data_IF_688157392523
#
_entry.id   IF_688157392523
#
_cell.length_a   1.000
_cell.length_b   1.000
_cell.length_c   1.000
_cell.angle_alpha   90.00
_cell.angle_beta   90.00
_cell.angle_gamma   90.00
#
_symmetry.space_group_name_H-M   'P 1'
#
loop_
_entity.id
_entity.type
_entity.pdbx_description
1 polymer ?
#
# COMPACT_ATOMS: atom_id res chain seq x y z
N UNK A 1 -17.12 18.25 5.53
CA UNK A 1 -17.60 16.87 6.26
C UNK A 1 -16.67 16.96 7.75
N UNK A 2 -16.93 16.85 9.13
CA UNK A 2 -16.18 16.55 10.27
C UNK A 2 -15.82 14.84 10.19
N UNK A 3 -14.60 14.77 10.88
CA UNK A 3 -14.09 13.26 10.90
C UNK A 3 -15.29 12.29 11.61
N UNK A 4 -15.66 12.39 12.74
CA UNK A 4 -17.16 11.70 13.01
C UNK A 4 -18.10 11.73 12.30
N UNK A 5 -18.39 12.72 11.82
CA UNK A 5 -19.22 12.56 10.50
C UNK A 5 -19.23 11.87 9.78
N UNK A 6 -18.24 11.68 8.91
CA UNK A 6 -17.68 10.49 8.10
C UNK A 6 -17.65 9.39 8.47
N UNK A 7 -17.29 9.13 9.90
CA UNK A 7 -17.31 7.57 10.45
C UNK A 7 -18.90 7.19 10.60
N UNK A 8 -19.62 7.98 11.22
CA UNK A 8 -21.13 7.54 11.25
C UNK A 8 -21.56 7.33 9.81
N UNK A 9 -21.55 8.72 8.64
CA UNK A 9 -22.30 8.25 7.76
C UNK A 9 -21.78 6.54 6.68
N UNK A 10 -20.43 6.61 7.19
CA UNK A 10 -19.66 5.41 6.48
C UNK A 10 -19.73 3.75 7.25
N UNK A 11 -19.69 4.44 8.47
CA UNK A 11 -20.34 2.79 9.41
C UNK A 11 -22.05 2.54 8.68
N UNK A 12 -22.75 3.48 8.84
CA UNK A 12 -24.54 3.17 8.03
C UNK A 12 -23.97 2.85 6.60
N UNK A 13 -23.11 3.62 5.82
CA UNK A 13 -23.30 2.76 4.54
C UNK A 13 -22.89 1.77 4.36
N UNK A 14 -22.25 1.20 5.27
CA UNK A 14 -21.74 -0.41 5.34
C UNK A 14 -22.21 -1.29 6.08
N UNK A 15 -23.15 -1.22 6.68
CA UNK A 15 -23.69 -2.29 8.16
C UNK A 15 -24.88 -1.84 8.19
N UNK A 16 -25.95 -0.73 7.80
CA UNK A 16 -27.41 -0.07 7.91
C UNK A 16 -26.98 0.52 9.13
N UNK A 17 -28.80 0.56 9.69
CA UNK A 17 -28.76 1.47 10.96
C UNK A 17 -29.11 0.19 11.88
N UNK A 18 -28.16 -0.08 12.57
CA UNK A 18 -28.37 -1.39 13.46
C UNK A 18 -28.10 -1.11 14.87
N UNK A 19 -28.46 0.40 15.32
CA UNK A 19 -28.50 0.44 16.56
C UNK A 19 -27.33 1.65 17.07
N UNK A 20 -27.74 2.82 18.00
CA UNK A 20 -26.71 4.02 18.39
C UNK A 20 -26.21 3.83 19.24
N UNK A 21 -26.03 2.36 19.31
CA UNK A 21 -25.10 1.88 20.49
C UNK A 21 -23.79 1.36 19.92
N UNK A 22 -24.07 0.45 18.72
CA UNK A 22 -23.36 -0.47 18.36
C UNK A 22 -22.28 0.71 17.44
N UNK A 23 -23.53 1.18 16.97
CA UNK A 23 -22.41 2.17 16.06
C UNK A 23 -21.28 2.85 17.06
N UNK A 24 -21.62 3.41 18.30
CA UNK A 24 -21.03 4.04 18.99
C UNK A 24 -19.87 3.54 19.23
N UNK A 25 -19.91 2.25 19.95
CA UNK A 25 -18.99 1.40 19.98
C UNK A 25 -17.79 0.67 18.53
N UNK A 26 -18.19 0.76 17.42
CA UNK A 26 -18.04 0.43 16.47
C UNK A 26 -16.92 1.65 15.61
N UNK A 27 -17.70 2.73 16.17
CA UNK A 27 -16.92 3.95 15.62
C UNK A 27 -15.98 4.76 16.76
N UNK A 28 -15.99 3.95 18.03
CA UNK A 28 -15.37 4.85 19.10
C UNK A 28 -16.16 6.23 19.40
N UNK A 29 -16.89 7.07 18.90
CA UNK A 29 -18.26 7.96 19.00
C UNK A 29 -18.95 7.96 19.97
N UNK A 30 -19.04 8.88 20.99
CA UNK A 30 -19.92 8.69 22.63
C UNK A 30 -21.37 8.59 21.61
N UNK A 31 -21.53 7.81 22.87
CA UNK A 31 -23.66 7.53 22.02
C UNK A 31 -24.44 8.73 21.83
N UNK A 32 -24.11 9.96 23.05
CA UNK A 32 -24.46 11.14 22.88
C UNK A 32 -24.14 11.99 21.38
N UNK A 33 -23.25 11.87 20.89
CA UNK A 33 -22.37 12.58 19.40
C UNK A 33 -23.07 11.79 18.65
N UNK A 34 -23.01 10.63 18.71
CA UNK A 34 -23.85 9.75 17.66
C UNK A 34 -25.74 9.90 17.76
N UNK A 35 -26.11 10.44 18.38
CA UNK A 35 -27.47 10.59 18.81
C UNK A 35 -27.27 12.15 17.76
N UNK A 36 -26.48 12.87 18.63
CA UNK A 36 -26.88 14.45 17.83
C UNK A 36 -26.20 14.44 16.20
N UNK A 37 -25.82 13.02 15.43
CA UNK A 37 -25.05 13.07 14.29
C UNK A 37 -26.85 12.29 13.28
N UNK A 38 -27.04 11.43 13.70
CA UNK A 38 -28.14 10.89 13.36
C UNK A 38 -29.41 11.88 13.28
N UNK A 39 -29.95 12.76 14.22
CA UNK A 39 -30.51 13.71 14.23
C UNK A 39 -30.42 14.67 13.20
N UNK A 40 -29.56 15.49 13.50
CA UNK A 40 -28.41 16.16 12.23
C UNK A 40 -28.68 15.94 10.86
N UNK A 41 -28.36 14.62 10.35
CA UNK A 41 -28.46 13.82 9.62
C UNK A 41 -30.49 13.41 9.07
N UNK A 42 -30.80 13.05 10.27
CA UNK A 42 -32.30 13.31 9.61
C UNK A 42 -32.64 14.76 9.16
N UNK A 43 -32.34 15.68 9.93
CA UNK A 43 -32.97 16.92 9.42
C UNK A 43 -32.31 17.84 8.02
N UNK A 44 -31.60 16.99 7.48
CA UNK A 44 -31.12 17.75 6.71
C UNK A 44 -31.55 16.70 5.32
N UNK A 45 -32.27 15.04 5.67
CA UNK A 45 -32.37 14.01 4.83
C UNK A 45 -31.57 13.40 4.05
N UNK A 46 -30.26 13.78 4.90
CA UNK A 46 -29.11 12.35 4.47
C UNK A 46 -29.84 11.31 5.09
N UNK A 47 -30.14 10.57 6.12
CA UNK A 47 -30.86 9.92 7.28
C UNK A 47 -32.31 9.15 7.14
N UNK A 48 -32.52 8.43 7.00
CA UNK A 48 -34.23 7.96 6.71
C UNK A 48 -34.20 6.20 8.11
N UNK A 49 -35.56 6.01 8.12
CA UNK A 49 -35.59 4.27 8.98
C UNK A 49 -34.96 3.31 8.45
N UNK A 50 -34.12 3.24 6.76
CA UNK A 50 -33.93 2.60 6.25
C UNK A 50 -32.63 2.33 6.34
N UNK A 51 -31.87 4.08 7.02
CA UNK A 51 -30.05 4.20 6.37
C UNK A 51 -29.81 5.33 5.73
N UNK A 52 -28.76 5.40 4.97
CA UNK A 52 -28.56 6.48 4.43
C UNK A 52 -29.68 6.54 2.74
N UNK A 53 -29.91 7.95 2.69
CA UNK A 53 -30.50 8.19 1.71
C UNK A 53 -29.66 8.38 0.45
N UNK A 54 -30.35 8.76 -0.72
CA UNK A 54 -29.34 8.95 -1.81
C UNK A 54 -28.46 10.58 -1.11
N UNK A 55 -28.97 11.30 -0.57
CA UNK A 55 -28.67 12.56 -0.37
C UNK A 55 -27.20 12.06 0.53
N UNK A 56 -27.58 11.53 1.68
CA UNK A 56 -26.94 10.42 2.34
C UNK A 56 -25.34 10.24 1.64
N UNK A 57 -25.64 9.83 0.66
CA UNK A 57 -24.46 9.08 0.04
C UNK A 57 -23.81 9.83 -0.97
N UNK A 58 -24.09 10.88 -1.65
CA UNK A 58 -23.63 11.88 -1.79
C UNK A 58 -22.54 12.82 -0.95
N UNK A 59 -23.69 13.05 0.47
CA UNK A 59 -22.20 13.69 0.90
C UNK A 59 -20.77 12.73 1.71
N UNK A 60 -20.83 11.29 0.82
CA UNK A 60 -19.21 10.52 1.23
C UNK A 60 -19.17 10.41 -0.32
N UNK A 61 -19.29 11.02 -0.88
CA UNK A 61 -19.15 11.05 -2.78
C UNK A 61 -17.59 11.94 -3.02
N UNK A 62 -17.23 12.62 -1.57
CA UNK A 62 -15.83 13.35 -2.02
C UNK A 62 -14.55 12.97 -1.25
N UNK A 63 -15.24 11.81 -0.79
CA UNK A 63 -14.24 10.73 0.15
C UNK A 63 -14.24 9.30 -0.65
N UNK A 64 -15.01 9.61 -1.51
CA UNK A 64 -14.64 7.94 -2.37
C UNK A 64 -13.72 7.71 -2.92
N UNK A 65 -12.88 6.55 -2.95
CA UNK A 65 -11.74 6.47 -3.79
C UNK A 65 -11.95 6.15 -5.01
N UNK A 66 -11.16 7.05 -5.81
CA UNK A 66 -11.28 6.88 -7.24
C UNK A 66 -10.32 5.49 -8.11
N UNK A 67 -9.43 5.53 -7.74
CA UNK A 67 -8.57 4.64 -8.41
C UNK A 67 -7.24 3.70 -6.98
N UNK A 68 -6.87 2.82 -7.77
CA UNK A 68 -5.51 2.21 -7.29
C UNK A 68 -4.52 2.60 -8.12
N UNK A 69 -3.23 2.29 -7.70
CA UNK A 69 -1.67 2.48 -8.36
C UNK A 69 -0.66 1.21 -7.84
N UNK A 70 -0.70 0.15 -8.41
CA UNK A 70 0.34 -0.70 -7.78
C UNK A 70 1.79 -0.35 -8.24
N UNK A 71 2.69 -0.48 -7.53
CA UNK A 71 4.26 -0.27 -8.04
C UNK A 71 4.69 -1.20 -7.95
N UNK A 72 5.08 -1.90 -9.35
CA UNK A 72 5.61 -3.04 -9.86
C UNK A 72 6.70 -3.36 -10.73
N UNK A 73 7.60 -2.31 -10.72
CA UNK A 73 8.59 -2.37 -11.66
C UNK A 73 9.86 -2.25 -11.08
N UNK A 74 10.02 -2.72 -10.03
CA UNK A 74 11.78 -2.57 -9.51
C UNK A 74 11.60 -4.08 -9.39
N UNK A 75 13.53 -4.53 -9.93
CA UNK A 75 13.71 -5.73 -9.73
C UNK A 75 13.95 -6.57 -8.54
N UNK A 76 14.16 -6.02 -7.61
CA UNK A 76 14.06 -6.50 -6.26
C UNK A 76 15.79 -7.65 -6.18
N UNK A 77 16.55 -6.82 -6.18
CA UNK A 77 17.95 -7.24 -5.91
C UNK A 77 18.23 -8.34 -4.97
N UNK A 78 17.29 -7.84 -3.45
CA UNK A 78 17.56 -8.39 -2.59
C UNK A 78 16.75 -9.84 -2.25
N UNK A 79 16.25 -10.41 -3.13
CA UNK A 79 15.24 -11.23 -3.38
C UNK A 79 16.06 -12.58 -3.98
N UNK A 80 17.35 -12.77 -5.08
CA UNK A 80 18.18 -13.40 -5.20
C UNK A 80 17.77 -14.92 -4.61
N UNK A 81 17.85 -16.19 -5.32
CA UNK A 81 17.88 -15.80 -6.70
C UNK A 81 16.38 -15.98 -7.06
N UNK A 82 15.30 -16.12 -6.59
CA UNK A 82 13.88 -15.64 -6.89
C UNK A 82 13.58 -14.89 -7.74
N UNK A 83 13.86 -13.76 -7.68
CA UNK A 83 13.59 -12.17 -8.40
C UNK A 83 14.44 -12.69 -10.18
N UNK A 84 15.63 -13.22 -10.15
CA UNK A 84 15.89 -14.00 -11.26
C UNK A 84 15.11 -14.50 -11.95
N UNK A 85 14.38 -15.25 -11.64
CA UNK A 85 13.19 -15.79 -12.44
C UNK A 85 11.96 -15.27 -12.95
N UNK A 86 10.90 -14.42 -11.63
CA UNK A 86 10.03 -13.72 -11.58
C UNK A 86 10.13 -12.76 -10.82
N UNK A 87 9.38 -11.38 -11.11
CA UNK A 87 8.79 -10.56 -10.18
C UNK A 87 8.33 -11.04 -9.09
N UNK A 88 8.92 -10.26 -7.99
CA UNK A 88 8.71 -9.99 -6.67
C UNK A 88 6.91 -10.44 -6.45
N UNK A 89 6.26 -9.27 -6.92
CA UNK A 89 4.75 -9.29 -6.83
C UNK A 89 4.02 -10.57 -7.33
N UNK A 90 4.48 -11.75 -8.41
CA UNK A 90 4.29 -12.30 -9.05
C UNK A 90 4.22 -13.90 -8.34
N UNK A 91 5.38 -13.76 -6.82
CA UNK A 91 6.09 -14.57 -6.14
C UNK A 91 4.39 -15.37 -5.71
N UNK A 92 4.00 -16.34 -5.22
CA UNK A 92 3.01 -17.57 -5.01
C UNK A 92 2.83 -17.33 -3.19
N UNK A 93 2.56 -16.93 -2.61
CA UNK A 93 2.49 -16.59 -0.90
C UNK A 93 0.41 -17.29 -0.34
N UNK A 94 1.24 -18.38 0.10
CA UNK A 94 -0.12 -19.11 1.51
C UNK A 94 -0.56 -19.37 -0.25
N UNK A 95 -0.30 -20.03 -1.25
CA UNK A 95 -0.92 -20.53 -3.14
C UNK A 95 -1.63 -19.33 -3.54
N UNK A 96 -1.31 -17.91 -2.92
CA UNK A 96 -2.18 -16.71 -3.67
C UNK A 96 -0.95 -15.98 -4.36
N UNK A 97 -0.99 -15.61 -5.96
CA UNK A 97 0.25 -14.35 -6.13
C UNK A 97 -0.16 -13.13 -5.27
N UNK A 98 1.19 -12.88 -5.20
CA UNK A 98 0.95 -11.19 -4.19
C UNK A 98 0.22 -10.16 -4.96
N UNK A 99 0.04 -9.79 -5.99
CA UNK A 99 -0.11 -8.62 -6.91
C UNK A 99 -2.00 -9.05 -7.45
N UNK A 100 -2.07 -10.19 -7.49
CA UNK A 100 -3.67 -10.98 -7.43
C UNK A 100 -4.22 -10.86 -6.52
N UNK A 101 -3.48 -11.04 -5.26
CA UNK A 101 -4.32 -11.09 -4.13
C UNK A 101 -4.72 -9.68 -3.74
N UNK A 102 -3.80 -8.43 -4.09
CA UNK A 102 -3.94 -7.34 -4.14
C UNK A 102 -5.22 -6.30 -4.76
N UNK A 103 -5.07 -6.99 -6.39
CA UNK A 103 -6.06 -6.88 -7.24
C UNK A 103 -7.75 -7.20 -6.41
N UNK A 104 -7.99 -7.97 -6.10
CA UNK A 104 -8.97 -9.25 -5.88
C UNK A 104 -9.59 -8.42 -4.77
N UNK A 105 -8.61 -7.70 -3.30
CA UNK A 105 -8.65 -6.81 -2.17
C UNK A 105 -9.26 -5.64 -2.91
N UNK A 106 -8.84 -4.94 -3.99
CA UNK A 106 -9.10 -3.53 -3.96
C UNK A 106 -10.57 -3.58 -4.90
N UNK A 107 -10.61 -4.83 -5.69
CA UNK A 107 -12.03 -4.95 -6.58
C UNK A 107 -13.32 -5.31 -4.75
N UNK A 108 -12.74 -6.19 -4.51
CA UNK A 108 -13.98 -6.45 -3.08
C UNK A 108 -14.20 -5.00 -2.68
N UNK A 109 -13.39 -4.12 -2.50
CA UNK A 109 -13.69 -3.25 -2.00
C UNK A 109 -14.44 -1.73 -2.56
N UNK A 110 -14.72 -2.38 -3.67
CA UNK A 110 -15.50 -1.59 -4.77
C UNK A 110 -14.51 -0.84 -5.66
N UNK A 111 -13.16 -0.74 -5.77
CA UNK A 111 -11.99 0.32 -6.25
C UNK A 111 -11.87 -0.73 -7.57
N UNK A 112 -12.68 -0.31 -8.61
CA UNK A 112 -11.96 -1.27 -10.22
C UNK A 112 -11.28 -0.50 -11.23
N UNK A 113 -10.89 1.07 -10.97
CA UNK A 113 -10.29 1.29 -11.87
C UNK A 113 -8.35 0.96 -11.07
N UNK A 114 -7.66 0.00 -11.63
CA UNK A 114 -6.30 -0.24 -11.08
C UNK A 114 -5.36 -0.14 -12.22
N UNK A 115 -4.44 0.41 -11.96
CA UNK A 115 -2.85 0.97 -12.73
C UNK A 115 -1.67 0.13 -11.96
N UNK A 116 -1.38 -0.92 -12.96
CA UNK A 116 -0.04 -1.07 -12.63
C UNK A 116 1.22 -0.79 -13.02
N UNK A 117 2.32 -0.22 -12.55
CA UNK A 117 3.39 0.40 -12.92
C UNK A 117 4.04 -0.78 -13.37
N UNK A 118 4.97 -1.03 -13.80
CA UNK A 118 5.44 -2.15 -14.43
C UNK A 118 7.33 -2.05 -15.20
N UNK A 119 8.06 -2.25 -14.68
CA UNK A 119 9.32 -2.25 -15.35
C UNK A 119 10.26 -3.66 -15.30
N UNK A 120 10.72 -4.17 -14.63
CA UNK A 120 11.48 -5.26 -14.47
C UNK A 120 10.63 -6.38 -14.85
N UNK A 121 10.99 -7.46 -15.79
CA UNK A 121 10.23 -8.65 -16.33
C UNK A 121 8.77 -8.27 -16.61
N UNK A 122 8.20 -7.44 -17.25
CA UNK A 122 7.32 -6.37 -17.49
C UNK A 122 6.42 -7.58 -17.76
N UNK A 123 6.56 -8.05 -19.01
CA UNK A 123 6.19 -9.37 -19.87
C UNK A 123 5.04 -10.52 -19.19
N UNK A 124 5.56 -10.70 -17.96
CA UNK A 124 5.21 -11.59 -16.63
C UNK A 124 3.58 -11.31 -16.02
N UNK A 125 3.33 -9.84 -16.53
CA UNK A 125 2.54 -9.27 -16.02
C UNK A 125 1.11 -8.74 -16.49
N UNK A 126 1.74 -8.95 -18.44
CA UNK A 126 0.68 -8.50 -18.81
C UNK A 126 -1.17 -9.54 -19.01
N UNK A 127 -1.04 -10.54 -18.73
CA UNK A 127 -2.44 -11.27 -18.53
C UNK A 127 -2.40 -10.78 -17.67
N UNK A 128 -2.74 -9.97 -16.77
CA UNK A 128 -3.48 -9.00 -15.36
C UNK A 128 -4.25 -8.06 -16.23
N UNK A 129 -3.65 -7.67 -17.37
CA UNK A 129 -4.71 -6.90 -18.29
C UNK A 129 -6.60 -7.41 -18.60
N UNK A 130 -6.22 -8.52 -19.45
CA UNK A 130 -7.52 -9.16 -19.42
C UNK A 130 -7.77 -10.22 -18.21
N UNK A 131 -6.63 -10.33 -17.51
CA UNK A 131 -7.93 -10.90 -16.18
C UNK A 131 -8.41 -10.44 -15.04
N UNK A 132 -8.07 -8.79 -14.93
CA UNK A 132 -8.53 -8.30 -14.20
C UNK A 132 -9.00 -7.20 -13.93
N UNK A 133 -9.06 -6.59 -15.87
CA UNK A 133 -9.47 -5.37 -16.35
C UNK A 133 -8.46 -4.23 -15.86
N UNK A 134 -7.06 -4.87 -15.58
CA UNK A 134 -6.37 -3.75 -15.16
C UNK A 134 -5.62 -2.66 -16.25
N UNK A 135 -5.30 -1.76 -15.94
CA UNK A 135 -4.19 -0.86 -16.59
C UNK A 135 -2.58 -0.94 -16.37
N UNK A 136 -1.92 -0.93 -17.53
CA UNK A 136 -0.65 -0.86 -17.69
C UNK A 136 -0.24 0.07 -17.96
N UNK A 137 1.31 1.10 -17.05
CA UNK A 137 2.06 1.69 -17.32
C UNK A 137 3.47 1.55 -17.31
N UNK A 138 4.26 1.42 -18.63
CA UNK A 138 5.90 0.92 -17.98
C UNK A 138 6.62 1.91 -18.00
N UNK A 139 7.14 1.69 -16.97
CA UNK A 139 8.59 2.47 -16.46
C UNK A 139 10.02 1.81 -17.44
N UNK A 140 10.18 2.50 -18.25
CA UNK A 140 11.58 1.96 -19.36
C UNK A 140 12.96 2.12 -18.30
N UNK A 141 12.52 3.30 -17.25
CA UNK A 141 13.69 3.73 -16.39
C UNK A 141 13.76 2.76 -15.55
N UNK A 142 13.11 1.88 -14.96
CA UNK A 142 13.35 0.93 -13.86
C UNK A 142 14.58 0.69 -13.33
N UNK A 143 15.73 0.05 -13.76
CA UNK A 143 16.77 -0.14 -14.00
C UNK A 143 17.47 1.41 -13.30
N UNK A 144 17.62 2.17 -13.82
CA UNK A 144 18.38 3.30 -13.65
C UNK A 144 17.98 4.52 -12.52
N UNK A 145 16.43 4.48 -12.40
CA UNK A 145 15.96 5.65 -11.39
C UNK A 145 14.86 5.04 -10.54
N UNK A 146 14.74 5.03 -9.36
CA UNK A 146 14.25 4.58 -8.13
C UNK A 146 12.56 4.47 -8.49
N UNK A 147 12.21 4.65 -7.37
CA UNK A 147 10.24 4.31 -7.38
C UNK A 147 9.85 5.83 -7.55
N UNK A 148 10.75 6.93 -7.30
CA UNK A 148 9.89 8.22 -7.60
C UNK A 148 9.57 8.10 -9.41
N UNK A 149 10.77 8.27 -9.94
CA UNK A 149 10.31 8.12 -11.49
C UNK A 149 9.17 6.91 -11.66
N UNK A 150 8.67 5.87 -10.89
CA UNK A 150 7.26 4.97 -11.18
C UNK A 150 6.12 5.73 -10.60
N UNK A 151 6.18 6.31 -9.61
CA UNK A 151 5.47 7.17 -9.33
C UNK A 151 5.07 8.58 -9.97
N UNK A 152 6.17 9.00 -10.93
CA UNK A 152 6.12 10.38 -11.55
C UNK A 152 5.42 9.86 -12.77
N UNK A 153 5.55 8.68 -13.15
CA UNK A 153 4.94 8.37 -14.85
C UNK A 153 3.39 8.11 -14.55
N UNK A 154 2.76 7.92 -13.19
CA UNK A 154 1.54 7.64 -12.55
C UNK A 154 0.79 8.87 -12.46
N UNK A 155 1.51 9.69 -12.48
CA UNK A 155 1.18 11.32 -11.45
C UNK A 155 -0.13 11.75 -12.38
N UNK A 156 -0.54 11.56 -13.61
CA UNK A 156 -1.60 12.11 -14.18
C UNK A 156 -3.06 11.36 -13.74
N UNK A 157 -3.11 10.54 -13.11
CA UNK A 157 -4.36 9.62 -12.49
C UNK A 157 -4.14 9.68 -11.13
N UNK A 158 -3.39 10.32 -10.98
CA UNK A 158 -3.73 10.76 -9.13
C UNK A 158 -4.49 11.71 -8.57
N UNK A 159 -5.62 10.89 -8.05
CA UNK A 159 -6.71 11.09 -7.18
C UNK A 159 -6.58 11.33 -5.73
N UNK A 160 -8.19 10.56 -5.33
CA UNK A 160 -8.50 9.70 -4.38
C UNK A 160 -7.95 8.67 -4.21
N UNK A 161 -6.79 8.49 -4.57
CA UNK A 161 -5.58 6.96 -4.76
C UNK A 161 -5.26 6.50 -4.26
N UNK A 162 -5.62 4.87 -4.03
CA UNK A 162 -4.56 4.46 -3.43
C UNK A 162 -2.95 4.20 -3.92
N UNK A 163 -2.11 4.24 -3.25
CA UNK A 163 -0.56 3.48 -3.87
C UNK A 163 -0.18 2.54 -3.23
N UNK A 164 0.55 1.34 -3.77
CA UNK A 164 0.55 -0.05 -3.16
C UNK A 164 1.72 -0.56 -3.64
N UNK A 165 2.69 -0.78 -2.92
CA UNK A 165 3.97 -1.94 -3.43
C UNK A 165 3.53 -3.53 -3.89
N UNK A 166 3.67 -3.58 -5.14
CA UNK A 166 3.46 -5.39 -5.23
C UNK A 166 3.72 -6.48 -4.59
N UNK A 167 4.34 -6.39 -3.31
CA UNK A 167 5.60 -7.30 -2.42
C UNK A 167 5.13 -7.05 -1.63
N UNK A 168 3.34 -6.29 -1.22
CA UNK A 168 2.85 -6.46 0.02
C UNK A 168 2.14 -7.84 -0.13
N UNK A 169 1.36 -8.68 1.27
CA UNK A 169 1.02 -9.15 1.70
C UNK A 169 -0.40 -8.85 2.72
N UNK A 170 -1.62 -9.26 2.52
CA UNK A 170 -2.42 -8.49 3.65
C UNK A 170 -3.39 -9.70 3.81
N UNK A 171 -3.16 -9.94 5.11
CA UNK A 171 -3.91 -11.37 5.68
C UNK A 171 -5.44 -11.11 5.37
N UNK A 172 -6.00 -10.04 5.43
CA UNK A 172 -7.30 -9.28 5.35
C UNK A 172 -7.04 -8.21 5.10
N UNK A 173 -8.34 -7.90 4.14
CA UNK A 173 -8.78 -6.53 3.01
C UNK A 173 -8.74 -5.37 4.14
N UNK A 174 -7.86 -4.91 3.58
CA UNK A 174 -6.94 -3.28 4.31
C UNK A 174 -7.90 -2.22 3.46
N UNK A 175 -8.29 -2.15 2.04
CA UNK A 175 -9.05 -1.23 1.92
C UNK A 175 -10.12 -1.16 2.22
N UNK A 176 -11.25 0.22 1.95
CA UNK A 176 -12.09 0.78 1.85
C UNK A 176 -12.63 1.63 0.86
N UNK A 177 -13.52 1.52 0.53
CA UNK A 177 -14.30 2.03 -0.98
C UNK A 177 -14.39 4.17 -0.57
N UNK A 178 -14.63 4.28 0.95
CA UNK A 178 -14.49 6.13 1.28
C UNK A 178 -13.34 5.73 2.20
N UNK A 179 -12.34 6.90 1.93
CA UNK A 179 -11.93 7.45 2.71
C UNK A 179 -11.60 9.29 3.41
N UNK A 180 -11.47 9.20 4.48
CA UNK A 180 -11.71 10.43 4.96
C UNK A 180 -10.24 11.38 5.22
N UNK A 181 -9.30 10.99 4.86
CA UNK A 181 -8.08 11.81 5.06
C UNK A 181 -6.60 10.83 4.53
N UNK A 182 -5.58 11.37 3.60
CA UNK A 182 -4.81 10.74 3.20
C UNK A 182 -3.84 10.18 4.65
N UNK A 183 -2.86 8.84 4.46
CA UNK A 183 -2.85 8.00 5.45
C UNK A 183 -1.78 7.53 4.71
N UNK A 184 -0.43 6.91 5.84
CA UNK A 184 0.29 6.24 5.36
C UNK A 184 0.46 4.60 6.55
N UNK A 185 0.33 3.47 6.14
CA UNK A 185 -0.20 2.51 6.77
C UNK A 185 1.39 2.25 7.38
N UNK A 186 1.00 1.38 8.49
CA UNK A 186 1.90 1.10 9.56
C UNK A 186 1.92 0.04 10.35
N UNK A 187 2.65 -1.01 10.65
CA UNK A 187 2.96 -1.85 12.17
C UNK A 187 3.50 -1.10 13.26
N UNK A 188 3.22 -1.22 13.87
CA UNK A 188 4.30 -0.91 15.47
C UNK A 188 5.39 -1.85 15.95
N UNK A 189 6.59 -1.69 15.85
CA UNK A 189 7.24 -2.47 15.97
C UNK A 189 7.90 -1.63 17.24
N UNK A 190 8.75 -3.42 17.97
CA UNK A 190 9.09 -3.00 19.56
C UNK A 190 10.30 -2.96 19.25
N UNK A 191 11.22 -3.80 18.68
CA UNK A 191 12.75 -3.93 17.95
C UNK A 191 13.18 -2.91 17.67
N UNK A 192 14.73 -2.54 17.71
CA UNK A 192 15.03 -1.88 16.77
C UNK A 192 15.41 -2.62 15.40
N UNK A 193 14.78 -1.87 14.41
CA UNK A 193 15.20 -1.97 12.49
C UNK A 193 15.75 -1.03 11.66
N UNK A 194 16.51 -1.31 10.72
CA UNK A 194 16.63 -0.58 9.61
C UNK A 194 15.31 0.30 8.99
N UNK A 195 14.16 0.08 9.25
CA UNK A 195 13.06 0.46 8.54
C UNK A 195 12.97 2.31 9.07
N UNK A 196 12.00 2.63 8.00
CA UNK A 196 11.42 3.92 8.05
C UNK A 196 10.48 4.16 9.14
N UNK A 197 10.64 4.85 10.28
CA UNK A 197 10.13 5.36 11.65
C UNK A 197 9.00 6.28 11.47
N UNK A 198 7.87 6.59 11.85
CA UNK A 198 6.99 8.23 11.85
C UNK A 198 6.72 8.14 12.55
N UNK A 199 7.03 9.79 12.91
CA UNK A 199 6.90 10.36 14.16
C UNK A 199 5.79 11.61 13.84
N UNK A 200 4.65 10.95 14.66
CA UNK A 200 3.42 12.03 14.49
C UNK A 200 3.02 12.79 16.17
N UNK A 201 2.45 13.36 15.45
CA UNK A 201 1.75 14.81 16.38
C UNK A 201 0.54 13.76 17.39
N UNK A 202 -0.09 14.89 18.35
CA UNK A 202 -1.60 14.82 19.17
C UNK A 202 -2.38 14.23 18.21
N UNK A 203 -2.44 14.81 16.81
CA UNK A 203 -3.28 14.27 15.98
C UNK A 203 -3.17 13.32 14.79
N UNK A 204 -2.38 12.89 15.06
CA UNK A 204 -1.55 11.41 14.68
C UNK A 204 -1.32 11.49 13.07
N UNK A 205 -0.78 12.80 12.60
CA UNK A 205 -0.11 13.43 11.21
C UNK A 205 1.21 12.94 11.50
N UNK A 206 1.61 13.00 10.51
CA UNK A 206 3.12 12.42 10.69
C UNK A 206 4.09 14.07 10.39
N UNK A 207 4.92 14.75 11.16
CA UNK A 207 5.68 15.58 11.35
C UNK A 207 7.20 15.26 11.25
N UNK A 208 7.20 13.68 11.01
CA UNK A 208 9.13 13.43 10.89
C UNK A 208 9.06 12.15 10.45
N UNK A 209 10.20 11.86 9.43
CA UNK A 209 10.57 10.23 9.22
C UNK A 209 12.07 9.90 9.77
N UNK A 210 12.37 8.95 10.42
CA UNK A 210 13.68 8.62 10.46
C UNK A 210 14.06 7.72 9.73
N UNK A 211 15.05 7.39 9.69
CA UNK A 211 15.42 6.08 8.18
C UNK A 211 16.04 5.05 9.39
N UNK A 212 16.46 5.21 10.99
CA UNK A 212 16.22 4.07 11.92
C UNK A 212 15.51 4.57 12.69
N UNK A 213 15.15 3.61 13.64
CA UNK A 213 14.55 3.71 15.11
C UNK A 213 14.71 2.25 15.73
N UNK A 214 13.44 2.28 16.80
CA UNK A 214 13.68 1.17 17.78
C UNK A 214 12.30 1.80 18.34
N UNK A 215 11.17 0.89 19.19
CA UNK A 215 9.87 1.48 19.93
C UNK A 215 9.10 2.67 18.27
N UNK A 216 8.40 2.13 17.85
CA UNK A 216 7.42 3.21 16.88
C UNK A 216 6.48 2.00 15.76
N UNK A 217 6.25 3.37 14.99
CA UNK A 217 5.00 3.06 14.00
C UNK A 217 5.99 3.30 12.47
N UNK A 218 6.42 1.97 11.75
CA UNK A 218 7.32 1.75 10.60
C UNK A 218 6.60 1.81 9.42
N UNK A 219 6.61 2.22 8.40
CA UNK A 219 6.67 2.92 6.81
C UNK A 219 6.20 1.21 6.05
N UNK A 220 5.14 1.07 5.46
CA UNK A 220 4.92 0.05 4.84
C UNK A 220 4.56 0.56 3.64
N UNK A 221 4.61 -0.37 2.28
CA UNK A 221 4.57 -0.21 0.93
C UNK A 221 3.25 0.22 0.66
N UNK A 222 2.62 1.00 1.36
CA UNK A 222 0.88 0.79 1.52
C UNK A 222 0.34 2.57 1.87
N UNK A 223 -0.23 3.35 0.81
CA UNK A 223 -0.99 4.37 1.46
C UNK A 223 -1.90 5.01 0.21
N UNK A 224 -2.35 5.99 1.27
CA UNK A 224 -4.33 6.11 0.70
C UNK A 224 -3.52 7.90 0.51
N UNK A 225 -4.08 8.47 -0.73
CA UNK A 225 -3.40 10.03 -1.12
C UNK A 225 -4.94 10.31 -1.26
N UNK A 226 -5.46 11.40 -0.42
CA UNK A 226 -6.97 12.33 -0.65
C UNK A 226 -6.64 13.28 -2.01
N UNK A 227 -7.47 13.81 -2.56
CA UNK A 227 -7.82 14.82 -3.66
C UNK A 227 -6.58 16.24 -3.81
N UNK A 228 -6.65 16.41 -2.86
CA UNK A 228 -5.76 17.78 -2.17
C UNK A 228 -4.44 17.51 -2.28
N UNK A 229 -3.66 16.30 -1.89
CA UNK A 229 -2.73 15.37 -1.26
C UNK A 229 -1.87 14.95 -2.06
N UNK A 230 -2.70 14.46 -3.58
CA UNK A 230 -2.46 14.08 -4.69
C UNK A 230 -2.06 14.92 -5.56
N UNK A 231 -2.77 16.19 -5.49
CA UNK A 231 -2.42 17.49 -6.36
C UNK A 231 -1.08 17.86 -5.59
N UNK A 232 -1.08 18.45 -4.31
CA UNK A 232 0.43 18.79 -3.92
C UNK A 232 1.74 18.03 -4.13
N UNK A 233 1.57 16.91 -4.40
CA UNK A 233 2.79 16.17 -4.27
C UNK A 233 2.78 15.82 -6.13
N UNK A 234 1.95 15.91 -6.41
CA UNK A 234 1.79 15.80 -8.27
C UNK A 234 2.78 17.14 -8.73
N UNK A 235 2.77 18.19 -8.09
CA UNK A 235 3.37 19.68 -7.74
C UNK A 235 4.75 19.57 -7.67
N UNK A 236 5.34 18.44 -6.97
CA UNK A 236 6.33 18.22 -6.40
C UNK A 236 7.22 16.84 -7.12
N UNK A 237 6.23 15.87 -7.42
CA UNK A 237 7.02 15.14 -8.26
C UNK A 237 7.64 15.86 -10.08
N UNK A 238 6.56 16.72 -10.85
CA UNK A 238 6.95 17.31 -11.75
C UNK A 238 8.31 18.01 -11.60
N UNK A 239 8.16 19.16 -10.32
CA UNK A 239 9.00 19.70 -10.36
C UNK A 239 10.38 19.47 -9.81
N UNK A 240 10.52 18.57 -9.36
CA UNK A 240 11.60 17.58 -8.90
C UNK A 240 12.23 16.53 -10.51
N UNK A 241 11.59 16.33 -10.69
CA UNK A 241 11.74 15.14 -12.07
C UNK A 241 12.19 15.70 -13.26
N UNK A 242 11.94 17.56 -13.24
CA UNK A 242 12.65 18.68 -14.37
C UNK A 242 14.37 19.11 -13.64
N UNK A 243 13.99 18.86 -12.42
CA UNK A 243 15.58 19.09 -12.16
C UNK A 243 16.67 17.76 -11.86
N UNK A 244 15.79 16.62 -11.71
CA UNK A 244 16.60 15.57 -11.21
C UNK A 244 17.38 15.04 -10.70
N UNK A 245 17.11 15.53 -9.47
CA UNK A 245 17.32 15.45 -7.82
C UNK A 245 16.90 14.19 -7.25
N UNK A 246 16.06 13.59 -7.24
CA UNK A 246 15.00 12.38 -7.10
C UNK A 246 15.65 11.19 -7.91
N UNK A 247 16.35 11.42 -8.69
CA UNK A 247 16.24 10.04 -9.60
C UNK A 247 16.46 9.05 -9.21
N UNK A 248 17.68 8.74 -8.42
CA UNK A 248 17.91 7.74 -7.55
C UNK A 248 17.25 7.63 -5.86
N UNK A 249 16.03 8.29 -5.76
CA UNK A 249 15.11 8.25 -4.52
C UNK A 249 13.74 7.48 -4.59
N UNK A 250 13.80 6.91 -3.22
CA UNK A 250 12.49 6.56 -2.99
C UNK A 250 11.91 8.00 -2.95
N UNK A 251 10.14 7.65 -3.22
CA UNK A 251 8.97 8.90 -3.22
C UNK A 251 8.78 9.46 -2.12
N UNK A 252 8.97 8.46 -1.09
CA UNK A 252 9.10 8.61 0.28
C UNK A 252 10.31 9.12 0.95
N UNK A 253 11.65 8.97 0.41
CA UNK A 253 12.38 10.49 0.65
C UNK A 253 11.60 11.74 0.33
N UNK A 254 11.47 11.65 -1.16
CA UNK A 254 10.51 13.10 -1.79
C UNK A 254 9.34 13.96 -0.39
N UNK A 255 8.45 13.13 0.16
CA UNK A 255 7.67 13.07 0.74
C UNK A 255 8.24 13.72 2.44
N UNK A 256 9.30 12.97 2.99
CA UNK A 256 10.20 13.27 4.04
C UNK A 256 10.62 14.80 4.04
N UNK A 257 10.89 15.17 3.09
CA UNK A 257 12.16 16.15 2.30
C UNK A 257 10.96 17.28 3.05
N UNK A 258 9.64 16.95 2.16
CA UNK A 258 8.80 18.24 2.22
C UNK A 258 7.40 17.94 2.75
N UNK A 259 7.49 17.32 3.72
CA UNK A 259 6.17 16.80 4.89
C UNK A 259 5.63 18.41 5.37
N UNK A 260 6.49 19.66 5.16
CA UNK A 260 6.24 21.05 5.85
C UNK A 260 5.10 21.25 4.71
N UNK A 261 5.23 21.16 3.45
CA UNK A 261 4.74 21.56 2.18
C UNK A 261 3.49 21.13 1.94
N UNK A 262 3.47 19.74 2.31
CA UNK A 262 2.21 18.84 2.08
C UNK A 262 1.00 19.03 3.05
N UNK A 263 0.14 19.08 2.28
CA UNK A 263 -1.13 18.67 3.59
C UNK A 263 -1.31 17.62 4.53
N UNK A 264 -1.98 17.46 5.75
CA UNK A 264 -1.25 16.35 6.62
C UNK A 264 -1.58 15.42 6.38
N UNK A 265 -1.07 14.21 6.47
CA UNK A 265 -1.06 12.74 6.19
C UNK A 265 -0.61 12.01 7.73
N UNK A 266 -1.65 11.29 8.16
CA UNK A 266 -1.65 10.50 9.36
C UNK A 266 -1.22 9.48 9.44
N UNK A 267 -0.81 8.64 10.35
CA UNK A 267 -0.28 6.86 10.20
C UNK A 267 -1.91 5.98 10.99
N UNK A 268 -1.39 5.02 9.91
CA UNK A 268 -3.11 4.43 10.17
C UNK A 268 -2.16 3.17 10.49
N UNK A 269 -2.13 2.59 12.01
CA UNK A 269 -1.26 1.33 12.17
C UNK A 269 -2.68 0.13 12.12
N UNK A 270 -1.83 -0.80 12.05
CA UNK A 270 -2.49 -1.95 11.89
C UNK A 270 -2.08 -3.22 13.14
N UNK A 271 -2.86 -3.95 12.69
CA UNK A 271 -1.99 -5.16 14.10
C UNK A 271 -0.98 -5.83 12.91
N UNK A 272 -0.01 -6.26 13.92
CA UNK A 272 1.73 -6.68 13.39
C UNK A 272 1.21 -8.06 12.74
N UNK A 273 0.34 -8.68 12.62
CA UNK A 273 -0.28 -9.93 11.22
C UNK A 273 -1.24 -9.62 10.23
N UNK A 274 -1.41 -8.38 10.00
CA UNK A 274 -2.28 -7.98 8.91
C UNK A 274 -1.55 -7.54 7.39
N UNK A 275 -0.19 -6.77 7.56
CA UNK A 275 0.23 -6.22 6.79
C UNK A 275 1.87 -6.78 6.76
N UNK A 276 1.83 -7.71 5.58
CA UNK A 276 3.78 -8.24 5.55
C UNK A 276 4.33 -7.78 3.64
N UNK A 277 5.14 -7.41 4.49
CA UNK A 277 6.32 -7.09 3.22
C UNK A 277 7.47 -8.16 3.40
N UNK A 278 7.73 -8.55 2.46
CA UNK A 278 8.62 -9.88 1.82
C UNK A 278 10.16 -8.81 1.22
N UNK A 279 11.12 -8.39 1.90
CA UNK A 279 12.65 -7.94 1.49
C UNK A 279 13.35 -8.86 1.01
N UNK A 280 13.66 -10.39 1.96
CA UNK A 280 14.62 -11.37 1.35
C UNK A 280 13.46 -12.70 1.46
N UNK A 281 14.13 -13.83 1.13
CA UNK A 281 13.76 -15.08 0.50
C UNK A 281 13.76 -15.79 2.36
N UNK A 282 14.55 -15.02 3.50
CA UNK A 282 14.53 -15.78 3.97
C UNK A 282 13.41 -15.36 5.45
N UNK A 283 13.18 -14.19 5.16
CA UNK A 283 11.30 -13.71 5.58
C UNK A 283 10.16 -14.44 4.91
N UNK A 284 10.13 -14.49 3.93
CA UNK A 284 9.20 -15.18 2.96
C UNK A 284 9.21 -16.98 3.40
N UNK A 285 10.34 -17.13 3.79
CA UNK A 285 10.22 -18.95 4.48
C UNK A 285 10.23 -18.71 5.72
N UNK A 286 9.88 -17.20 6.73
CA UNK A 286 9.48 -17.39 7.94
C UNK A 286 8.08 -17.53 8.44
N UNK A 287 7.70 -16.89 6.75
CA UNK A 287 6.29 -16.46 6.71
C UNK A 287 5.46 -18.22 6.09
N UNK A 288 5.92 -18.70 5.19
CA UNK A 288 5.54 -19.56 4.31
C UNK A 288 5.85 -20.68 4.34
N UNK A 289 6.18 -22.00 4.93
CA UNK A 289 6.70 -23.25 4.95
C UNK A 289 6.88 -23.96 3.46
N UNK A 290 5.88 -23.48 3.18
CA UNK A 290 6.46 -24.30 0.89
C UNK A 290 7.68 -24.11 0.70
N UNK A 291 8.17 -22.36 1.37
CA UNK A 291 9.78 -22.06 0.63
C UNK A 291 10.70 -22.27 2.02
N UNK A 292 10.55 -23.31 2.69
CA UNK A 292 11.03 -23.83 3.29
C UNK A 292 11.49 -25.51 2.36
N UNK A 293 10.68 -26.18 2.59
CA UNK A 293 10.21 -27.62 1.60
C UNK A 293 10.55 -27.94 0.63
N UNK A 294 9.85 -26.87 -0.33
CA UNK A 294 10.23 -26.50 -1.79
C UNK A 294 10.08 -25.44 -2.60
N UNK A 295 11.09 -24.54 -2.27
CA UNK A 295 11.15 -23.38 -3.16
C UNK A 295 11.13 -23.34 -4.54
N UNK A 296 10.04 -22.93 -5.13
CA UNK A 296 10.27 -23.07 -6.28
C UNK A 296 10.84 -22.12 -7.69
N UNK A 297 11.88 -22.16 -7.20
CA UNK A 297 13.34 -21.63 -7.74
C UNK A 297 14.10 -22.78 -8.53
N UNK A 298 13.87 -22.47 -10.18
CA UNK A 298 14.98 -24.03 -10.57
C UNK A 298 16.15 -23.72 -10.52
N UNK A 299 16.59 -22.11 -10.31
CA UNK A 299 18.24 -22.15 -9.87
C UNK A 299 18.27 -22.62 -8.59
N UNK A 300 17.92 -22.55 -7.33
CA UNK A 300 18.02 -23.40 -6.12
C UNK A 300 17.70 -24.42 -6.16
N UNK A 301 17.04 -25.01 -6.74
CA UNK A 301 16.68 -26.94 -7.27
C UNK A 301 17.77 -27.07 -7.84
N UNK A 302 18.80 -26.34 -8.71
CA UNK A 302 19.91 -26.92 -9.59
C UNK A 302 21.15 -26.77 -8.74
N UNK A 303 21.11 -26.08 -7.77
CA UNK A 303 22.34 -25.75 -6.85
C UNK A 303 21.90 -26.81 -5.84
N UNK A 304 21.11 -27.14 -5.41
CA UNK A 304 20.88 -28.50 -4.60
C UNK A 304 21.35 -30.12 -4.96
N UNK A 305 21.01 -29.54 -6.25
CA UNK A 305 21.44 -31.43 -7.32
C UNK A 305 22.65 -31.22 -7.12
N UNK A 306 23.51 -30.27 -7.43
CA UNK A 306 24.46 -30.64 -7.89
C UNK A 306 25.54 -30.14 -7.27
N UNK A 307 25.13 -30.06 -5.28
CA UNK A 307 26.56 -29.87 -4.19
C UNK A 307 25.43 -30.77 -3.33
N UNK A 308 24.28 -31.51 -3.70
CA UNK A 308 23.81 -32.74 -2.80
C UNK A 308 23.07 -32.43 -1.41
N UNK A 309 22.85 -31.05 -1.62
CA UNK A 309 22.50 -30.17 -0.20
C UNK A 309 20.58 -30.03 -0.20
N UNK A 310 19.89 -29.70 0.41
CA UNK A 310 18.57 -29.37 0.96
C UNK A 310 18.28 -27.75 0.44
N UNK A 311 17.22 -27.18 -0.11
CA UNK A 311 17.64 -25.76 -0.14
C UNK A 311 17.46 -24.98 0.94
N UNK A 312 17.29 -25.14 2.66
CA UNK A 312 17.83 -24.71 3.82
C UNK A 312 19.16 -24.84 3.89
N UNK A 313 20.01 -25.25 3.71
CA UNK A 313 21.09 -25.31 3.64
C UNK A 313 21.77 -24.12 2.76
N UNK A 314 20.94 -23.78 2.20
CA UNK A 314 21.70 -22.34 0.96
C UNK A 314 20.97 -21.45 1.81
N UNK A 315 21.63 -20.66 2.84
CA UNK A 315 21.73 -19.25 2.98
C UNK A 315 22.23 -18.07 2.28
N UNK A 316 22.14 -16.60 2.57
CA UNK A 316 22.66 -15.74 2.10
C UNK A 316 23.37 -15.19 0.84
N UNK A 317 22.20 -15.55 0.17
CA UNK A 317 21.83 -14.93 -1.44
C UNK A 317 22.37 -13.54 -1.40
N UNK A 318 23.60 -13.63 -2.22
CA UNK A 318 24.15 -12.21 -2.43
C UNK A 318 24.00 -11.96 -4.26
N UNK A 319 23.47 -10.67 -4.59
CA UNK A 319 23.63 -10.35 -5.37
C UNK A 319 24.66 -9.86 -5.76
N UNK A 320 25.89 -10.39 -6.86
CA UNK A 320 27.18 -9.96 -7.48
C UNK A 320 26.90 -8.96 -8.29
N UNK A 321 27.30 -7.97 -8.66
CA UNK A 321 27.21 -6.79 -9.45
C UNK A 321 28.34 -7.36 -10.26
N UNK A 322 28.30 -7.70 -11.69
CA UNK A 322 29.20 -8.33 -12.44
C UNK A 322 30.12 -7.10 -12.30
N UNK A 323 31.41 -7.50 -12.04
CA UNK A 323 32.51 -6.93 -12.21
C UNK A 323 32.79 -6.38 -13.22
N UNK A 324 33.33 -5.46 -13.65
CA UNK A 324 34.11 -5.12 -14.52
C UNK A 324 35.52 -5.72 -14.73
N UNK A 325 35.30 -6.97 -15.47
CA UNK A 325 36.49 -7.60 -15.66
C UNK A 325 37.80 -5.95 -16.89
N UNK A 326 37.75 -6.13 -16.54
CA UNK A 326 39.36 -4.87 -17.26
C UNK A 326 39.78 -6.12 -17.98
#
# INVERSE_FOLDING_TARGET
MKNNEFDFLYYVYKNGLDGYRKIAQSTNISLGAISKLANKCKEIEALDEKGLTPKGIELLKPYKVDNAIIMAAGMSSRFVPLSLEMPKGLLKVKDEILIERQIKQLHEAGINDITLVLGYKKEMFFYLEKKYNVKIIINPEYNVKNNCETLYLARNILKNTYICSSDDYFTENVFDEYVYTSYYASIHVEEKSDEWYMIKNNKNEIIKVNKFGNDGDIMLGHVYWNHEFSEKFRELLIKHHELGDYDDSLWEQLFTDNIKKLPPMQVKTYPSDVIFEFDSLDELRRFDEKYVKNTPSKIINNICRLFSCSANDITDFKHIKEGLTN
#
